data_IF_716214187397
#
_entry.id   IF_716214187397
#
_cell.length_a   1.000
_cell.length_b   1.000
_cell.length_c   1.000
_cell.angle_alpha   90.00
_cell.angle_beta   90.00
_cell.angle_gamma   90.00
#
_symmetry.space_group_name_H-M   'P 1'
#
loop_
_entity.id
_entity.type
_entity.pdbx_description
1 polymer ?
#
# COMPACT_ATOMS: atom_id res chain seq x y z
N UNK A 1 7.37 3.50 10.26
CA UNK A 1 7.43 2.33 9.50
C UNK A 1 8.50 2.55 8.53
N UNK A 2 9.44 1.93 8.10
CA UNK A 2 10.66 2.45 6.98
C UNK A 2 10.27 1.82 6.37
N UNK A 3 10.75 2.84 4.87
CA UNK A 3 10.61 2.43 3.23
C UNK A 3 12.47 2.65 2.98
N UNK A 4 12.85 1.50 2.42
CA UNK A 4 13.77 1.05 2.40
C UNK A 4 14.33 0.87 0.88
N UNK A 5 15.44 1.40 0.62
CA UNK A 5 15.84 1.44 -1.12
C UNK A 5 16.26 -0.46 -1.03
N UNK A 6 16.63 -0.93 -0.20
CA UNK A 6 16.72 -2.20 -0.31
C UNK A 6 15.67 -3.40 -0.52
N UNK A 7 14.21 -2.28 -0.63
CA UNK A 7 13.19 -3.23 -0.71
C UNK A 7 13.00 -3.42 -2.06
N UNK A 8 13.23 -2.06 -3.00
CA UNK A 8 13.28 -1.89 -4.96
C UNK A 8 11.96 -1.23 -5.29
N UNK A 9 10.99 -2.05 -4.66
CA UNK A 9 9.81 -1.72 -5.09
C UNK A 9 8.55 -1.38 -4.21
N UNK A 10 8.10 -0.68 -4.29
CA UNK A 10 6.77 -0.17 -3.08
C UNK A 10 5.72 -1.80 -2.67
N UNK A 11 5.72 -2.31 -3.48
CA UNK A 11 5.03 -3.57 -3.44
C UNK A 11 5.59 -4.66 -2.37
N UNK A 12 6.92 -4.87 -2.19
CA UNK A 12 8.00 -5.17 -1.46
C UNK A 12 7.93 -4.18 -0.13
N UNK A 13 7.59 -3.28 -0.09
CA UNK A 13 7.97 -2.48 1.57
C UNK A 13 6.28 -2.73 1.66
N UNK A 14 5.61 -3.11 0.85
CA UNK A 14 4.37 -2.55 1.66
C UNK A 14 3.82 -4.20 2.22
N UNK A 15 4.22 -5.22 1.78
CA UNK A 15 4.26 -6.86 1.91
C UNK A 15 4.84 -7.35 3.31
N UNK A 16 6.50 -6.42 3.22
CA UNK A 16 7.14 -6.53 4.56
C UNK A 16 6.74 -5.54 6.16
N UNK A 17 5.77 -4.62 5.31
CA UNK A 17 4.93 -3.82 6.52
C UNK A 17 3.76 -4.31 7.10
N UNK A 18 3.37 -5.17 6.04
CA UNK A 18 2.10 -6.42 6.56
C UNK A 18 2.00 -7.11 7.18
N UNK A 19 3.44 -7.98 6.96
CA UNK A 19 3.57 -8.91 7.67
C UNK A 19 4.34 -8.61 9.38
N UNK A 20 5.19 -7.12 9.39
CA UNK A 20 5.31 -7.21 10.66
C UNK A 20 3.68 -6.56 11.63
N UNK A 21 2.73 -6.79 10.94
CA UNK A 21 1.72 -6.15 11.50
C UNK A 21 0.49 -7.07 11.39
N UNK A 22 0.66 -8.33 10.74
CA UNK A 22 0.00 -9.22 10.85
C UNK A 22 -1.33 -9.55 9.94
N UNK A 23 -1.06 -8.43 8.65
CA UNK A 23 -1.61 -8.46 7.75
C UNK A 23 -1.43 -9.21 6.53
N UNK A 24 -1.67 -9.77 5.64
CA UNK A 24 -1.69 -10.40 4.48
C UNK A 24 -1.67 -8.80 3.34
N UNK A 25 -0.60 -8.82 2.37
CA UNK A 25 -0.69 -7.76 1.56
C UNK A 25 -0.52 -8.43 -0.27
N UNK A 26 -1.88 -7.97 -0.67
CA UNK A 26 -1.97 -8.65 -2.19
C UNK A 26 -1.77 -7.59 -2.98
N UNK A 27 -0.89 -7.43 -4.36
CA UNK A 27 -0.26 -6.36 -4.96
C UNK A 27 -0.95 -7.06 -6.40
N UNK A 28 -2.41 -6.26 -6.40
CA UNK A 28 -3.11 -6.48 -7.89
C UNK A 28 -2.88 -5.12 -8.70
N UNK A 29 -1.96 -4.47 -8.62
CA UNK A 29 -2.01 -3.44 -9.45
C UNK A 29 -0.99 -3.93 -10.51
N UNK A 30 -1.34 -3.72 -11.65
CA UNK A 30 -0.63 -3.89 -13.05
C UNK A 30 1.16 -3.27 -13.48
N UNK A 31 1.09 -2.17 -12.58
CA UNK A 31 2.29 -1.62 -12.36
C UNK A 31 3.03 -1.42 -10.84
N UNK A 32 4.24 -0.94 -11.00
CA UNK A 32 5.20 -1.03 -9.19
C UNK A 32 5.40 0.01 -9.65
N UNK A 33 6.21 0.78 -8.16
CA UNK A 33 6.87 1.94 -8.19
C UNK A 33 8.17 1.61 -7.53
N UNK A 34 9.37 2.05 -7.95
CA UNK A 34 10.82 2.09 -7.22
C UNK A 34 10.78 2.85 -6.42
N UNK A 35 11.40 2.59 -5.29
CA UNK A 35 12.12 2.65 -4.32
C UNK A 35 13.27 3.90 -4.83
N UNK A 36 12.86 5.17 -4.81
CA UNK A 36 14.38 6.18 -5.62
C UNK A 36 15.31 6.85 -4.23
N UNK A 37 14.57 6.75 -3.27
CA UNK A 37 15.14 6.82 -1.44
C UNK A 37 14.58 6.97 -0.22
N UNK A 38 15.00 6.61 0.84
CA UNK A 38 14.68 5.80 2.36
C UNK A 38 13.46 7.17 2.38
N UNK A 39 12.62 7.00 3.19
CA UNK A 39 11.67 7.34 4.19
C UNK A 39 11.24 6.66 5.05
N UNK A 40 10.59 7.19 6.30
CA UNK A 40 9.76 7.01 7.46
C UNK A 40 8.38 7.59 7.29
N UNK A 41 7.44 6.34 7.62
CA UNK A 41 6.14 7.02 7.94
C UNK A 41 5.29 6.85 9.52
N UNK A 42 4.62 7.71 10.49
CA UNK A 42 4.39 6.96 11.96
C UNK A 42 2.89 6.97 11.59
N UNK A 43 2.24 5.94 12.68
CA UNK A 43 1.26 5.74 13.19
C UNK A 43 1.05 4.72 12.96
N UNK A 44 0.11 3.85 12.65
CA UNK A 44 -0.43 2.45 12.65
C UNK A 44 -0.40 2.00 11.00
N UNK A 45 -0.07 0.48 11.12
CA UNK A 45 -0.04 -0.01 9.68
C UNK A 45 -0.86 0.80 8.97
N UNK A 46 -2.28 0.88 9.08
CA UNK A 46 -3.33 1.52 8.39
C UNK A 46 -3.13 2.75 8.03
N UNK A 47 -2.74 3.49 8.98
CA UNK A 47 -2.16 5.17 8.61
C UNK A 47 -1.30 5.17 7.83
N UNK A 48 -0.10 4.28 7.81
CA UNK A 48 1.11 4.51 7.60
C UNK A 48 0.93 4.26 5.87
N UNK A 49 0.28 3.10 5.65
CA UNK A 49 -0.79 2.62 4.11
C UNK A 49 -1.32 3.64 3.56
N UNK A 50 -1.89 4.24 3.58
CA UNK A 50 -2.84 5.45 3.44
C UNK A 50 -2.00 6.74 2.78
N UNK A 51 -0.92 7.06 3.94
CA UNK A 51 -0.13 7.89 3.97
C UNK A 51 0.71 7.84 3.08
N UNK A 52 1.35 6.96 2.61
CA UNK A 52 2.26 6.33 1.58
C UNK A 52 1.46 6.57 -0.02
N UNK A 53 0.38 5.58 0.27
CA UNK A 53 -0.63 5.66 -0.83
C UNK A 53 -0.39 7.10 -1.38
N UNK A 54 -1.12 8.21 -0.50
CA UNK A 54 -1.40 9.69 -1.06
C UNK A 54 -0.33 10.58 -0.96
N UNK A 55 0.79 9.63 -1.08
CA UNK A 55 1.94 11.09 -1.51
C UNK A 55 1.96 11.25 -2.16
N UNK A 56 2.84 12.49 -2.99
CA UNK A 56 2.54 13.57 -4.32
C UNK A 56 2.74 12.47 -4.83
N UNK A 57 4.05 11.35 -5.34
CA UNK A 57 4.65 10.55 -6.12
C UNK A 57 3.65 9.69 -6.99
N UNK A 58 2.92 9.16 -5.94
CA UNK A 58 1.95 8.24 -6.00
C UNK A 58 0.71 8.87 -6.76
N UNK A 59 0.07 9.60 -5.65
CA UNK A 59 -1.07 10.59 -6.40
C UNK A 59 -1.44 11.26 -7.40
N UNK A 60 -0.07 12.08 -7.78
CA UNK A 60 -0.21 12.70 -8.76
C UNK A 60 0.52 11.65 -10.42
N UNK A 61 0.89 10.58 -10.45
CA UNK A 61 1.36 9.73 -11.41
C UNK A 61 -0.13 9.69 -11.97
N UNK A 62 0.27 8.75 -12.93
CA UNK A 62 -0.75 8.29 -14.07
C UNK A 62 -1.34 7.01 -13.83
N UNK A 63 -0.95 6.80 -12.61
CA UNK A 63 -1.53 5.73 -11.72
C UNK A 63 -1.23 5.56 -10.72
N UNK A 64 -2.45 6.54 -9.85
CA UNK A 64 -2.68 6.44 -8.60
C UNK A 64 -2.98 5.03 -8.25
N UNK A 65 -2.27 4.41 -6.75
CA UNK A 65 -3.08 3.38 -6.16
C UNK A 65 -4.32 3.59 -4.80
N UNK A 66 -5.06 2.65 -4.80
CA UNK A 66 -5.87 2.57 -3.55
C UNK A 66 -5.49 1.10 -3.06
N UNK A 67 -5.97 0.86 -1.55
CA UNK A 67 -5.87 -0.18 -1.15
C UNK A 67 -7.22 -0.24 -0.15
N UNK A 68 -7.46 -1.47 0.08
CA UNK A 68 -9.28 -1.52 0.77
C UNK A 68 -8.75 -3.15 1.52
N UNK A 69 -9.16 -3.04 2.62
CA UNK A 69 -8.53 -3.57 3.88
C UNK A 69 -9.88 -4.30 4.04
N UNK A 70 -9.71 -6.34 3.48
CA UNK A 70 -11.03 -7.34 3.88
C UNK A 70 -10.67 -7.42 5.47
N UNK A 71 -11.72 -7.81 6.36
CA UNK A 71 -11.79 -8.28 7.37
C UNK A 71 -11.72 -9.97 7.29
N UNK A 72 -10.43 -10.32 6.90
CA UNK A 72 -10.38 -11.62 6.83
C UNK A 72 -9.67 -12.11 8.28
N UNK A 73 -9.15 -13.53 8.18
CA UNK A 73 -8.26 -13.64 8.98
C UNK A 73 -7.59 -14.63 8.89
N UNK A 74 -6.38 -13.87 8.74
CA UNK A 74 -5.39 -12.30 8.67
C UNK A 74 -6.30 -11.95 7.86
N UNK A 75 -5.82 -10.59 8.46
CA UNK A 75 -6.78 -9.54 7.50
C UNK A 75 -6.59 -9.15 6.32
N UNK A 76 -6.55 -9.14 4.95
CA UNK A 76 -6.38 -8.78 3.44
C UNK A 76 -6.43 -7.16 3.25
N UNK A 77 -4.86 -6.54 2.93
CA UNK A 77 -4.67 -5.71 2.03
C UNK A 77 -4.54 -6.03 0.75
N UNK A 78 -5.82 -5.33 -0.08
CA UNK A 78 -5.79 -5.59 -1.56
C UNK A 78 -5.11 -4.13 -2.52
N UNK A 79 -4.14 -4.17 -2.69
CA UNK A 79 -3.72 -2.97 -3.46
C UNK A 79 -4.08 -2.53 -5.32
N UNK A 80 -4.75 -1.73 -6.00
CA UNK A 80 -4.98 -2.10 -6.71
C UNK A 80 -4.83 -0.28 -7.35
N UNK A 81 -5.01 -0.07 -8.69
CA UNK A 81 -4.92 1.13 -9.28
C UNK A 81 -6.69 1.81 -9.03
N UNK A 82 -6.41 2.98 -8.44
CA UNK A 82 -7.78 3.72 -8.15
C UNK A 82 -8.57 3.68 -9.24
N UNK A 83 -9.99 3.40 -8.42
CA UNK A 83 -11.39 2.87 -9.06
C UNK A 83 -11.30 1.52 -9.15
N UNK A 84 -10.27 0.43 -9.27
CA UNK A 84 -10.87 -0.64 -9.70
C UNK A 84 -11.45 -1.68 -8.65
N UNK A 85 -11.41 -0.96 -7.23
CA UNK A 85 -11.85 -1.46 -6.10
C UNK A 85 -13.39 -0.83 -5.90
N UNK A 86 -14.16 0.20 -6.38
CA UNK A 86 -14.94 0.98 -6.07
C UNK A 86 -15.94 0.23 -4.89
N UNK A 87 -16.79 -0.29 -5.60
CA UNK A 87 -17.47 -1.35 -4.81
C UNK A 87 -17.56 -1.67 -3.20
N UNK A 88 -16.47 -2.23 -3.16
CA UNK A 88 -15.97 -2.97 -2.12
C UNK A 88 -15.44 -1.93 -1.14
N UNK A 89 -14.21 -0.92 -1.72
CA UNK A 89 -14.02 -0.57 -0.91
C UNK A 89 -14.61 0.90 0.04
N UNK A 90 -15.97 1.18 -1.12
CA UNK A 90 -16.87 2.12 -0.68
C UNK A 90 -18.04 1.83 0.70
N UNK A 91 -17.86 0.30 1.01
CA UNK A 91 -18.55 -0.29 1.76
C UNK A 91 -18.16 0.02 3.15
N UNK A 92 -16.77 0.36 3.47
CA UNK A 92 -16.43 0.65 4.38
C UNK A 92 -16.08 2.67 4.76
#
# INVERSE_FOLDING_TARGET
WNVLVQDITLARTLERWGAQAGYRVKWDAQRNFLIGAPDSVDGTFETALKAILNSAGIRQSDYPLEACIYANTPPLVRITRQGEQTRECDAQ
#
